data_IF_104945401794
#
_entry.id   IF_104945401794
#
_cell.length_a   1.000
_cell.length_b   1.000
_cell.length_c   1.000
_cell.angle_alpha   90.00
_cell.angle_beta   90.00
_cell.angle_gamma   90.00
#
_symmetry.space_group_name_H-M   'P 1'
#
loop_
_entity.id
_entity.type
_entity.pdbx_description
1 polymer ?
#
# COMPACT_ATOMS: atom_id res chain seq x y z
N UNK A 1 -3.94 60.00 26.61
CA UNK A 1 -2.72 58.66 26.53
C UNK A 1 -3.95 57.90 26.68
N UNK A 2 -4.43 57.17 25.46
CA UNK A 2 -5.47 56.11 25.23
C UNK A 2 -4.25 54.97 24.94
N UNK A 3 -4.41 53.53 25.91
CA UNK A 3 -3.56 52.57 25.84
C UNK A 3 -3.78 51.92 24.73
N UNK A 4 -4.47 51.32 23.56
CA UNK A 4 -4.59 50.92 23.23
C UNK A 4 -4.32 49.02 23.09
N UNK A 5 -4.58 47.98 24.32
CA UNK A 5 -4.31 46.87 24.28
C UNK A 5 -4.71 45.72 23.22
N UNK A 6 -3.97 45.34 22.40
CA UNK A 6 -4.75 44.61 21.30
C UNK A 6 -4.81 42.71 22.24
N UNK A 7 -5.84 42.23 22.11
CA UNK A 7 -6.32 41.39 22.35
C UNK A 7 -5.59 39.83 22.23
N UNK A 8 -4.78 39.19 22.67
CA UNK A 8 -4.27 38.22 22.32
C UNK A 8 -5.09 37.17 21.66
N UNK A 9 -4.09 36.45 21.10
CA UNK A 9 -4.59 35.35 20.27
C UNK A 9 -4.75 34.12 20.93
N UNK A 10 -5.70 33.75 21.10
CA UNK A 10 -6.78 32.40 21.92
C UNK A 10 -5.73 31.06 21.13
N UNK A 11 -5.27 30.90 22.05
CA UNK A 11 -4.16 29.31 22.17
C UNK A 11 -4.79 28.50 21.51
N UNK A 12 -6.59 28.19 21.85
CA UNK A 12 -6.89 27.00 20.93
C UNK A 12 -7.30 27.41 19.37
N UNK A 13 -7.47 28.55 18.66
CA UNK A 13 -7.64 28.85 17.34
C UNK A 13 -6.56 28.20 16.69
N UNK A 14 -4.50 28.55 17.29
CA UNK A 14 -3.49 28.29 16.82
C UNK A 14 -3.09 26.27 16.82
N UNK A 15 -3.84 25.83 17.96
CA UNK A 15 -4.06 24.75 17.99
C UNK A 15 -4.82 23.54 17.08
N UNK A 16 -6.20 24.35 17.06
CA UNK A 16 -6.80 23.66 15.82
C UNK A 16 -6.15 24.28 14.43
N UNK A 17 -5.74 25.21 14.22
CA UNK A 17 -4.93 25.22 12.59
C UNK A 17 -4.05 24.70 12.26
N UNK A 18 -2.85 24.27 13.75
CA UNK A 18 -1.85 23.30 13.28
C UNK A 18 -2.21 21.74 13.27
N UNK A 19 -3.49 21.63 14.02
CA UNK A 19 -4.57 20.20 13.44
C UNK A 19 -4.88 20.05 12.16
N UNK A 20 -5.37 21.04 11.30
CA UNK A 20 -5.82 21.23 10.40
C UNK A 20 -5.10 21.16 8.94
N UNK A 21 -3.53 21.98 9.24
CA UNK A 21 -2.41 21.94 8.72
C UNK A 21 -1.81 20.74 8.49
N UNK A 22 -1.86 19.46 9.77
CA UNK A 22 -1.58 18.50 9.31
C UNK A 22 -2.51 17.38 8.95
N UNK A 23 -2.74 17.74 7.43
CA UNK A 23 -4.04 16.87 6.73
C UNK A 23 -4.38 15.22 7.40
N UNK A 24 -4.81 14.93 8.35
CA UNK A 24 -4.90 13.46 9.01
C UNK A 24 -6.17 13.00 8.89
N UNK A 25 -6.51 12.38 7.19
CA UNK A 25 -7.98 11.74 7.34
C UNK A 25 -8.24 10.96 8.83
N UNK A 26 -9.10 11.24 9.32
CA UNK A 26 -10.02 11.04 10.60
C UNK A 26 -10.57 9.41 10.24
N UNK A 27 -10.38 8.10 11.06
CA UNK A 27 -10.85 6.91 10.56
C UNK A 27 -11.86 6.87 10.07
N UNK A 28 -12.44 5.49 9.32
CA UNK A 28 -13.32 5.41 8.10
C UNK A 28 -14.49 5.44 9.21
N UNK A 29 -15.51 6.22 9.32
CA UNK A 29 -17.08 6.06 9.85
C UNK A 29 -17.46 4.86 9.66
N UNK A 30 -18.49 4.15 9.73
CA UNK A 30 -19.50 2.75 9.60
C UNK A 30 -20.39 3.82 8.14
N UNK A 31 -20.73 5.23 8.42
CA UNK A 31 -21.12 6.14 6.92
C UNK A 31 -20.50 6.18 5.81
N UNK A 32 -19.07 6.35 6.16
CA UNK A 32 -18.47 6.74 5.02
C UNK A 32 -17.96 4.98 4.38
N UNK A 33 -18.02 4.07 5.08
CA UNK A 33 -17.98 2.99 4.14
C UNK A 33 -18.92 2.08 3.57
N UNK A 34 -20.29 2.81 4.32
CA UNK A 34 -21.97 1.67 4.05
C UNK A 34 -22.09 2.71 2.44
N UNK A 35 -21.76 3.93 2.48
CA UNK A 35 -22.48 5.34 1.47
C UNK A 35 -21.73 5.47 0.70
N UNK A 36 -20.15 5.42 0.52
CA UNK A 36 -19.56 5.55 -0.32
C UNK A 36 -19.87 4.57 -1.72
N UNK A 37 -19.60 5.77 -2.78
CA UNK A 37 -19.85 4.20 -4.36
C UNK A 37 -18.72 3.61 -4.63
N UNK A 38 -19.04 2.73 -5.13
CA UNK A 38 -17.95 1.51 -5.62
C UNK A 38 -18.31 1.63 -7.29
N UNK A 39 -17.35 1.79 -7.75
CA UNK A 39 -17.38 1.97 -9.45
C UNK A 39 -16.18 0.44 -9.70
N UNK A 40 -16.79 -0.14 -11.04
CA UNK A 40 -15.77 -1.19 -11.62
C UNK A 40 -16.31 -2.82 -11.14
N UNK A 41 -15.42 -3.60 -11.08
CA UNK A 41 -15.68 -4.44 -10.36
C UNK A 41 -15.79 -4.80 -9.18
N UNK A 42 -15.50 -3.74 -8.15
CA UNK A 42 -15.81 -3.28 -6.78
C UNK A 42 -17.54 -2.97 -6.68
N UNK A 43 -18.30 -2.22 -7.57
CA UNK A 43 -19.28 -1.95 -7.38
C UNK A 43 -20.27 -3.97 -7.83
N UNK A 44 -19.81 -4.84 -8.19
CA UNK A 44 -20.39 -6.47 -8.06
C UNK A 44 -21.04 -6.17 -6.69
N UNK A 45 -22.21 -6.85 -6.51
CA UNK A 45 -23.14 -6.84 -4.93
C UNK A 45 -21.75 -7.68 -3.87
N UNK A 46 -21.48 -9.10 -4.36
CA UNK A 46 -20.80 -9.75 -3.90
C UNK A 46 -19.00 -9.30 -3.54
N UNK A 47 -18.60 -8.10 -4.36
CA UNK A 47 -17.40 -7.80 -3.64
C UNK A 47 -17.40 -6.47 -3.29
N UNK A 48 -18.64 -5.53 -3.21
CA UNK A 48 -19.23 -4.98 -2.37
C UNK A 48 -19.56 -5.03 -1.00
N UNK A 49 -20.16 -6.14 -0.92
CA UNK A 49 -20.35 -6.53 0.36
C UNK A 49 -18.59 -7.17 1.09
N UNK A 50 -17.79 -7.74 0.41
CA UNK A 50 -16.76 -8.32 1.23
C UNK A 50 -16.21 -7.47 1.48
N UNK A 51 -15.77 -5.87 0.54
CA UNK A 51 -15.07 -4.92 0.73
C UNK A 51 -15.71 -4.36 2.18
N UNK A 52 -16.99 -3.89 1.88
CA UNK A 52 -17.60 -3.58 3.05
C UNK A 52 -17.32 -4.14 4.28
N UNK A 53 -18.02 -5.74 4.11
CA UNK A 53 -17.50 -6.43 5.96
C UNK A 53 -16.38 -6.25 6.14
N UNK A 54 -15.23 -6.36 5.37
CA UNK A 54 -13.53 -6.09 5.41
C UNK A 54 -13.31 -5.07 6.33
N UNK A 55 -13.65 -3.93 5.69
CA UNK A 55 -13.50 -2.54 5.89
C UNK A 55 -14.69 -1.84 7.80
N UNK A 56 -16.02 -2.61 7.89
CA UNK A 56 -16.37 -2.29 8.68
C UNK A 56 -15.59 -3.64 10.19
N UNK A 57 -15.22 -4.49 9.59
CA UNK A 57 -14.40 -5.45 10.54
C UNK A 57 -12.99 -5.37 10.99
N UNK A 58 -12.28 -4.90 10.27
CA UNK A 58 -10.73 -4.33 10.02
C UNK A 58 -10.72 -2.97 9.90
N UNK A 59 -11.20 -2.07 10.04
CA UNK A 59 -11.21 -0.23 9.59
C UNK A 59 -10.50 0.56 10.17
N UNK A 60 -11.00 -0.37 11.96
CA UNK A 60 -10.53 0.50 13.02
C UNK A 60 -9.08 0.35 13.19
N UNK A 61 -8.74 -0.80 12.99
CA UNK A 61 -6.75 -0.89 12.70
C UNK A 61 -6.07 0.28 12.15
N UNK A 62 -6.70 0.92 11.16
CA UNK A 62 -5.94 2.05 10.28
C UNK A 62 -6.89 2.82 11.52
N UNK A 63 -5.51 3.87 11.92
CA UNK A 63 -5.72 4.75 12.91
C UNK A 63 -5.75 6.57 12.72
N UNK A 64 -4.52 5.93 11.21
CA UNK A 64 -5.04 7.81 10.87
C UNK A 64 -4.17 7.10 9.26
N UNK A 65 -4.67 7.95 8.67
CA UNK A 65 -4.28 8.37 7.06
C UNK A 65 -3.68 9.66 6.60
N UNK A 66 -2.71 9.49 5.76
CA UNK A 66 -1.96 10.39 5.65
C UNK A 66 -1.69 11.35 3.90
N UNK A 67 -2.25 12.40 3.06
CA UNK A 67 -1.76 12.14 1.69
C UNK A 67 -2.08 11.32 0.86
N UNK A 68 -3.90 10.78 1.22
CA UNK A 68 -4.49 10.19 0.50
C UNK A 68 -4.44 10.74 -0.89
N UNK A 69 -4.54 11.41 -1.12
CA UNK A 69 -4.70 12.71 -2.22
C UNK A 69 -3.18 12.27 -3.41
N UNK A 70 -2.53 11.86 -2.79
CA UNK A 70 -1.75 11.28 -3.96
C UNK A 70 -1.65 10.34 -4.37
N UNK A 71 -2.70 8.93 -4.01
CA UNK A 71 -2.97 7.83 -4.66
C UNK A 71 -4.85 8.05 -5.72
N UNK A 72 -5.02 9.34 -5.24
CA UNK A 72 -6.25 9.41 -6.21
C UNK A 72 -6.53 8.72 -7.36
N UNK A 73 -7.79 8.87 -7.72
CA UNK A 73 -7.57 7.85 -9.10
C UNK A 73 -7.31 8.53 -10.33
N UNK A 74 -7.04 10.32 -10.36
CA UNK A 74 -7.16 11.08 -11.41
C UNK A 74 -5.23 11.15 -11.41
N UNK A 75 -4.75 10.35 -10.38
CA UNK A 75 -3.30 10.63 -10.87
C UNK A 75 -2.36 9.46 -11.45
N UNK A 76 -3.36 8.06 -11.82
CA UNK A 76 -2.57 7.23 -12.75
C UNK A 76 -2.47 7.32 -13.36
N UNK A 77 -1.21 7.09 -14.61
CA UNK A 77 -0.58 5.98 -13.83
C UNK A 77 0.64 5.80 -12.86
N UNK A 78 0.88 5.14 -11.53
CA UNK A 78 1.80 5.15 -10.56
C UNK A 78 2.02 3.98 -10.08
N UNK A 79 3.00 3.34 -9.59
CA UNK A 79 3.44 2.73 -8.63
C UNK A 79 4.03 2.92 -7.20
N UNK A 80 2.37 2.10 -6.67
CA UNK A 80 2.20 2.24 -5.39
C UNK A 80 3.63 0.99 -4.64
N UNK A 81 4.12 1.33 -3.60
CA UNK A 81 5.37 0.65 -3.02
C UNK A 81 5.35 0.93 -1.18
N UNK A 82 4.72 0.31 -0.76
CA UNK A 82 5.19 -0.15 0.45
C UNK A 82 5.24 -1.69 1.57
N UNK A 83 5.78 -1.00 2.89
CA UNK A 83 6.40 -2.01 3.56
C UNK A 83 4.90 -3.24 4.08
N UNK A 84 5.19 -3.94 4.64
CA UNK A 84 4.12 -5.43 4.51
C UNK A 84 4.71 -6.01 6.14
N UNK A 85 3.85 -5.53 6.92
CA UNK A 85 4.16 -6.14 8.29
C UNK A 85 3.80 -7.44 9.00
N UNK A 86 2.00 -7.34 8.57
CA UNK A 86 1.26 -8.25 8.92
C UNK A 86 0.35 -8.94 7.71
N UNK A 87 0.07 -10.31 8.16
CA UNK A 87 -0.65 -11.13 6.92
C UNK A 87 -2.01 -10.64 6.36
N UNK A 88 -2.63 -9.84 7.83
CA UNK A 88 -4.03 -9.03 7.36
C UNK A 88 -4.18 -7.85 7.01
N UNK A 89 -3.07 -7.44 6.51
CA UNK A 89 -2.75 -5.87 5.66
C UNK A 89 -3.01 -6.63 3.88
N UNK A 90 -2.48 -7.76 3.70
CA UNK A 90 -2.35 -7.76 2.24
C UNK A 90 -3.58 -8.36 2.21
N UNK A 91 -5.12 -8.49 2.73
CA UNK A 91 -6.53 -8.80 2.60
C UNK A 91 -6.94 -7.24 3.17
N UNK A 92 -6.91 -6.66 4.03
CA UNK A 92 -7.98 -5.04 4.37
C UNK A 92 -7.23 -3.88 3.57
N UNK A 93 -6.02 -4.05 3.39
CA UNK A 93 -5.53 -2.95 2.58
C UNK A 93 -5.76 -2.77 1.20
N UNK A 94 -5.80 -3.76 0.11
CA UNK A 94 -6.47 -3.74 -0.80
C UNK A 94 -7.78 -3.24 -1.20
N UNK A 95 -8.75 -3.89 -0.18
CA UNK A 95 -10.23 -3.21 0.20
C UNK A 95 -9.91 -1.73 0.49
N UNK A 96 -9.42 -1.25 1.43
CA UNK A 96 -9.30 0.31 1.92
C UNK A 96 -9.07 0.76 0.55
N UNK A 97 -7.91 0.70 -0.29
CA UNK A 97 -7.25 1.33 -0.94
C UNK A 97 -8.66 1.59 -2.24
N UNK A 98 -9.14 0.12 -2.97
CA UNK A 98 -10.15 0.28 -3.70
C UNK A 98 -11.60 1.20 -3.22
N UNK A 99 -12.06 1.26 -2.13
CA UNK A 99 -13.06 1.91 -1.07
C UNK A 99 -12.32 3.72 -1.18
N UNK A 100 -11.49 3.78 -1.01
CA UNK A 100 -10.85 5.36 -0.83
C UNK A 100 -10.95 5.61 -2.46
N UNK A 101 -10.31 4.62 -3.43
CA UNK A 101 -10.42 5.14 -4.98
C UNK A 101 -11.82 5.25 -5.80
N UNK A 102 -12.60 5.19 -4.78
CA UNK A 102 -14.27 4.85 -5.79
C UNK A 102 -14.59 4.00 -6.45
N UNK A 103 -13.85 2.26 -5.90
CA UNK A 103 -13.60 1.34 -6.65
C UNK A 103 -12.63 1.09 -7.92
N UNK A 104 -11.95 1.85 -8.25
CA UNK A 104 -10.84 1.85 -9.64
C UNK A 104 -9.97 1.34 -8.74
N UNK A 105 -9.22 0.55 -9.42
CA UNK A 105 -8.35 -0.85 -8.81
C UNK A 105 -6.99 0.11 -8.48
N UNK A 106 -6.39 -0.58 -7.78
CA UNK A 106 -5.09 -1.07 -7.82
C UNK A 106 -4.25 -2.15 -7.94
N UNK A 107 -3.42 -2.24 -9.48
CA UNK A 107 -3.41 -3.64 -9.40
C UNK A 107 -2.13 -4.12 -8.52
N UNK A 108 -2.47 -5.04 -7.10
CA UNK A 108 -1.63 -5.74 -6.40
C UNK A 108 -0.91 -6.89 -7.26
N UNK A 109 0.43 -6.91 -7.18
CA UNK A 109 0.80 -8.27 -7.05
C UNK A 109 1.38 -9.24 -6.08
N UNK A 110 0.67 -10.41 -6.23
CA UNK A 110 0.02 -11.05 -4.92
C UNK A 110 0.38 -12.75 -5.08
N UNK A 111 0.64 -13.53 -3.80
CA UNK A 111 0.85 -14.98 -4.63
C UNK A 111 -0.34 -15.66 -4.71
N UNK A 112 -0.27 -16.79 -5.92
CA UNK A 112 -1.56 -17.24 -6.37
C UNK A 112 -2.65 -18.16 -5.42
N UNK A 113 -1.58 -18.95 -4.31
CA UNK A 113 -2.38 -19.55 -3.21
C UNK A 113 -3.04 -19.01 -2.26
N UNK A 114 -3.65 -17.28 -2.47
CA UNK A 114 -4.15 -16.49 -1.68
C UNK A 114 -5.65 -16.67 -2.16
N UNK A 115 -5.90 -16.97 -3.93
CA UNK A 115 -6.68 -17.28 -4.49
C UNK A 115 -7.49 -18.20 -3.53
N UNK A 116 -7.01 -19.12 -2.66
CA UNK A 116 -7.63 -20.38 -2.59
C UNK A 116 -8.60 -20.28 -1.06
N UNK A 117 -8.16 -19.10 -0.89
CA UNK A 117 -8.99 -18.66 0.27
C UNK A 117 -9.95 -17.78 -0.20
N UNK A 118 -11.38 -18.08 0.19
CA UNK A 118 -12.61 -17.53 0.55
C UNK A 118 -12.64 -16.43 1.03
N UNK A 119 -13.80 -15.30 0.24
CA UNK A 119 -13.40 -13.84 1.07
C UNK A 119 -11.99 -13.04 0.20
N UNK A 120 -11.26 -13.83 0.18
CA UNK A 120 -9.96 -13.25 -0.43
C UNK A 120 -9.70 -12.81 -1.90
N UNK A 121 -10.21 -14.12 -2.76
CA UNK A 121 -10.22 -14.12 -4.26
C UNK A 121 -11.88 -13.10 -5.05
N UNK A 122 -12.63 -12.60 -3.86
CA UNK A 122 -13.45 -11.53 -4.06
C UNK A 122 -12.52 -10.62 -3.94
N UNK A 123 -12.03 -10.33 -3.31
CA UNK A 123 -11.01 -8.91 -3.14
C UNK A 123 -9.76 -9.01 -4.25
N UNK A 124 -9.00 -10.28 -4.65
CA UNK A 124 -8.65 -9.91 -5.76
C UNK A 124 -9.00 -10.02 -6.89
N UNK A 125 -10.41 -10.27 -6.68
CA UNK A 125 -11.44 -10.43 -8.56
C UNK A 125 -11.81 -9.12 -8.43
N UNK A 126 -11.89 -8.32 -7.83
CA UNK A 126 -12.38 -6.75 -7.63
C UNK A 126 -11.34 -6.04 -7.57
N UNK A 127 -9.83 -6.26 -6.76
CA UNK A 127 -9.11 -5.58 -7.25
C UNK A 127 -7.91 -5.67 -8.34
N UNK A 128 -8.64 -7.19 -9.24
CA UNK A 128 -7.99 -7.33 -10.50
C UNK A 128 -6.59 -7.17 -10.44
N UNK A 129 -6.03 -8.08 -8.80
CA UNK A 129 -4.69 -8.12 -9.07
C UNK A 129 -3.85 -9.60 -10.07
N UNK A 130 -2.90 -9.21 -9.65
CA UNK A 130 -1.71 -9.59 -10.64
C UNK A 130 -0.84 -10.83 -9.82
N UNK A 131 -1.37 -12.13 -10.77
CA UNK A 131 -1.18 -13.35 -9.64
C UNK A 131 0.39 -13.60 -10.33
N UNK A 132 1.34 -14.04 -9.04
CA UNK A 132 2.39 -14.29 -8.89
C UNK A 132 2.44 -15.27 -8.89
N UNK A 133 3.65 -16.59 -9.55
CA UNK A 133 3.56 -17.94 -9.01
C UNK A 133 5.01 -17.98 -8.27
N UNK A 134 5.42 -17.14 -7.68
CA UNK A 134 6.83 -17.52 -7.37
C UNK A 134 7.24 -18.55 -6.46
N UNK A 135 5.85 -18.58 -5.46
CA UNK A 135 5.95 -19.39 -4.13
C UNK A 135 5.23 -20.11 -4.38
N UNK A 136 5.51 -21.74 -3.83
CA UNK A 136 4.79 -22.93 -3.47
C UNK A 136 3.79 -22.64 -3.15
N UNK A 137 2.84 -23.38 -2.66
CA UNK A 137 1.62 -23.14 -1.69
C UNK A 137 2.03 -24.30 -0.70
N UNK A 138 1.60 -23.63 0.56
CA UNK A 138 1.65 -24.49 2.00
C UNK A 138 0.12 -24.66 2.50
N UNK A 139 -0.27 -25.98 2.76
CA UNK A 139 0.75 -27.20 2.34
C UNK A 139 0.80 -27.49 0.86
N UNK A 140 1.93 -28.63 0.57
CA UNK A 140 2.57 -28.58 -0.39
C UNK A 140 1.57 -29.40 -1.80
N UNK A 141 0.34 -30.00 -1.02
CA UNK A 141 -0.61 -31.11 -1.73
C UNK A 141 -1.56 -29.57 -3.06
N UNK A 142 -1.67 -28.58 -2.61
CA UNK A 142 -2.04 -27.33 -3.11
C UNK A 142 -1.76 -27.41 -4.27
N UNK A 143 -0.66 -27.78 -4.68
CA UNK A 143 0.31 -26.88 -6.24
C UNK A 143 -0.59 -27.82 -6.88
N UNK A 144 -1.44 -28.96 -7.07
CA UNK A 144 -2.18 -29.22 -7.68
C UNK A 144 -3.13 -28.24 -8.49
N UNK A 145 -3.46 -27.37 -7.85
CA UNK A 145 -4.30 -26.37 -8.22
C UNK A 145 -3.10 -24.74 -9.03
N UNK A 146 -2.06 -25.07 -8.82
CA UNK A 146 -1.44 -23.71 -9.71
C UNK A 146 -1.85 -23.38 -11.12
N UNK A 147 -1.26 -24.69 -11.68
CA UNK A 147 -1.69 -24.57 -13.11
C UNK A 147 -3.22 -23.64 -13.59
N UNK A 148 -4.49 -23.97 -12.82
CA UNK A 148 -5.45 -23.51 -12.82
C UNK A 148 -6.00 -21.37 -12.38
N UNK A 149 -4.43 -21.43 -11.02
CA UNK A 149 -4.97 -20.20 -10.69
C UNK A 149 -4.00 -18.95 -10.99
N UNK A 150 -2.90 -19.65 -11.66
CA UNK A 150 -1.87 -18.79 -12.34
C UNK A 150 -1.98 -18.12 -14.10
N UNK A 151 -1.10 -17.38 -14.47
CA UNK A 151 -1.48 -16.70 -15.57
C UNK A 151 -0.18 -17.74 -16.10
N UNK A 152 -0.09 -17.52 -17.31
CA UNK A 152 1.07 -17.79 -18.50
C UNK A 152 1.91 -17.13 -18.48
N UNK A 153 1.68 -15.54 -18.16
CA UNK A 153 2.46 -14.61 -18.72
C UNK A 153 3.08 -14.00 -17.04
N UNK A 154 4.60 -14.07 -17.03
CA UNK A 154 4.87 -13.24 -15.83
C UNK A 154 4.14 -12.58 -15.73
N UNK A 155 3.86 -12.10 -13.94
CA UNK A 155 3.62 -11.03 -13.30
C UNK A 155 4.11 -9.36 -14.07
N UNK A 156 5.57 -9.50 -13.27
CA UNK A 156 6.55 -8.65 -13.90
C UNK A 156 5.43 -7.76 -15.40
N UNK A 157 5.76 -8.61 -16.68
CA UNK A 157 5.04 -8.00 -17.83
C UNK A 157 3.73 -7.97 -17.31
N UNK A 158 2.90 -8.37 -16.64
CA UNK A 158 1.15 -7.86 -16.78
C UNK A 158 1.65 -6.59 -16.42
N UNK A 159 2.09 -6.52 -14.90
CA UNK A 159 2.39 -5.05 -14.40
C UNK A 159 2.56 -4.28 -15.16
N UNK A 160 4.08 -4.64 -16.49
CA UNK A 160 4.03 -3.43 -17.38
C UNK A 160 2.82 -3.02 -17.91
N UNK A 161 2.17 -4.42 -18.71
CA UNK A 161 1.08 -3.84 -19.54
C UNK A 161 -0.11 -3.17 -18.74
N UNK A 162 -0.67 -3.70 -17.48
CA UNK A 162 -1.27 -2.54 -17.02
C UNK A 162 -0.76 -0.89 -16.95
N UNK A 163 0.34 -0.52 -16.28
CA UNK A 163 0.73 0.38 -16.41
C UNK A 163 1.13 1.40 -17.84
N UNK A 164 1.37 0.64 -18.55
CA UNK A 164 1.11 1.05 -20.52
C UNK A 164 -0.52 1.82 -20.77
N UNK A 165 -1.40 0.65 -20.13
CA UNK A 165 -2.76 0.95 -19.89
C UNK A 165 -3.29 1.82 -19.56
N UNK A 166 -2.30 2.62 -18.68
CA UNK A 166 -2.89 3.66 -17.56
C UNK A 166 -3.27 3.43 -16.29
N UNK A 167 -3.06 1.92 -16.18
CA UNK A 167 -3.60 2.18 -14.48
C UNK A 167 -2.18 1.72 -13.30
N UNK A 168 -2.78 1.75 -12.33
CA UNK A 168 -2.14 1.46 -11.25
C UNK A 168 -1.69 0.53 -10.62
N UNK A 169 -0.05 0.09 -10.20
CA UNK A 169 -0.11 -1.32 -9.50
C UNK A 169 0.62 -1.38 -8.26
N UNK A 170 0.12 -1.99 -7.22
CA UNK A 170 0.63 -2.02 -6.11
C UNK A 170 1.74 -3.06 -5.75
N UNK A 171 3.15 -2.61 -5.04
CA UNK A 171 3.66 -3.65 -4.49
C UNK A 171 4.02 -3.83 -2.79
N UNK A 172 4.62 -4.74 -2.66
CA UNK A 172 5.24 -5.05 -1.33
C UNK A 172 6.74 -4.99 -1.39
N UNK A 173 7.80 -4.26 -1.97
CA UNK A 173 8.99 -4.77 -2.13
C UNK A 173 9.68 -6.16 -1.50
N UNK A 174 9.61 -5.54 0.03
CA UNK A 174 10.02 -6.70 1.06
C UNK A 174 9.35 -7.99 0.47
N UNK A 175 8.49 -8.16 -0.28
CA UNK A 175 7.98 -9.70 -0.98
C UNK A 175 7.44 -10.69 0.51
N UNK A 176 7.66 -9.97 1.72
CA UNK A 176 6.89 -10.98 2.23
C UNK A 176 6.86 -10.27 3.57
N UNK A 177 5.95 -10.95 4.37
CA UNK A 177 5.27 -10.35 5.62
C UNK A 177 6.52 -9.76 6.68
N UNK A 178 6.92 -8.73 6.97
CA UNK A 178 8.38 -8.30 8.19
C UNK A 178 7.47 -7.82 9.49
N UNK A 179 7.40 -8.79 10.69
CA UNK A 179 6.81 -8.33 11.90
C UNK A 179 8.02 -7.47 12.60
N UNK A 180 8.85 -7.08 12.32
CA UNK A 180 10.30 -6.21 13.18
C UNK A 180 9.79 -4.72 12.93
N UNK A 181 9.50 -4.08 13.78
CA UNK A 181 8.68 -2.66 14.29
C UNK A 181 9.69 -1.79 14.14
N UNK A 182 11.21 -1.80 13.73
CA UNK A 182 12.37 -1.34 13.90
C UNK A 182 12.88 -1.17 12.45
N UNK A 183 12.86 -2.48 11.35
CA UNK A 183 13.85 -2.53 10.33
C UNK A 183 12.92 -3.57 9.31
N UNK A 184 12.99 -2.38 8.43
CA UNK A 184 12.60 -2.78 6.92
C UNK A 184 13.36 -4.26 6.31
N UNK A 185 13.07 -5.20 5.33
CA UNK A 185 13.71 -5.99 4.69
C UNK A 185 14.64 -5.22 3.58
N UNK A 186 15.96 -6.19 3.07
CA UNK A 186 16.25 -5.57 1.47
C UNK A 186 15.94 -5.10 0.69
N UNK A 187 14.48 -6.24 0.91
CA UNK A 187 13.92 -5.94 -0.46
C UNK A 187 14.07 -6.62 -1.94
N UNK A 188 12.98 -6.48 -2.76
CA UNK A 188 13.30 -7.01 -4.39
C UNK A 188 13.08 -5.65 -5.31
N UNK A 189 13.89 -5.61 -6.48
CA UNK A 189 14.28 -4.68 -6.94
C UNK A 189 13.33 -4.56 -7.97
N UNK A 190 12.12 -5.00 -8.04
CA UNK A 190 10.60 -5.20 -8.86
C UNK A 190 9.94 -3.87 -9.10
N UNK A 191 10.14 -3.29 -7.99
CA UNK A 191 9.16 -1.95 -8.33
C UNK A 191 10.33 -1.17 -8.55
N UNK A 192 11.74 -1.04 -8.67
CA UNK A 192 12.39 0.37 -9.16
C UNK A 192 12.02 -0.45 -11.13
N UNK A 193 12.94 -1.63 -11.14
CA UNK A 193 12.66 -1.82 -12.34
C UNK A 193 11.52 -1.96 -13.15
N UNK A 194 10.63 -1.86 -12.28
CA UNK A 194 9.35 -1.68 -13.30
C UNK A 194 9.38 -0.33 -13.71
N UNK A 195 9.36 0.75 -12.75
CA UNK A 195 9.26 2.10 -12.90
C UNK A 195 10.10 2.78 -13.66
N UNK A 196 11.38 2.48 -13.86
CA UNK A 196 12.55 2.48 -14.93
C UNK A 196 12.32 1.79 -15.84
N UNK A 197 11.50 0.56 -16.21
CA UNK A 197 11.32 0.32 -17.33
C UNK A 197 10.72 0.97 -18.35
N UNK A 198 9.18 1.73 -17.52
CA UNK A 198 8.19 2.04 -18.20
C UNK A 198 7.80 3.37 -17.85
N UNK A 199 8.91 4.20 -17.04
CA UNK A 199 9.03 5.95 -17.04
C UNK A 199 7.92 6.10 -16.38
N UNK A 200 7.30 5.16 -15.96
CA UNK A 200 6.17 5.48 -14.16
C UNK A 200 6.84 6.05 -12.85
N UNK A 201 6.41 7.20 -11.92
CA UNK A 201 6.75 7.19 -11.04
C UNK A 201 6.33 6.10 -10.32
N UNK A 202 7.03 6.20 -8.90
CA UNK A 202 6.47 5.44 -7.56
C UNK A 202 6.21 6.22 -6.30
N UNK A 203 4.69 6.28 -5.86
CA UNK A 203 4.53 6.38 -4.99
C UNK A 203 4.64 5.61 -3.58
N UNK A 204 5.78 5.75 -3.28
CA UNK A 204 6.02 5.03 -1.54
C UNK A 204 5.26 5.60 -0.60
N UNK A 205 4.93 4.38 0.59
CA UNK A 205 3.82 4.76 1.18
C UNK A 205 4.79 3.67 2.50
N UNK A 206 4.68 4.29 3.82
CA UNK A 206 4.79 3.90 4.84
C UNK A 206 3.44 3.76 5.73
N UNK A 207 3.52 2.06 6.34
CA UNK A 207 2.92 1.62 7.57
C UNK A 207 3.42 1.58 8.71
N UNK A 208 3.13 2.47 9.34
CA UNK A 208 3.44 3.10 10.54
C UNK A 208 2.77 1.78 12.00
N UNK A 209 3.17 1.45 13.25
CA UNK A 209 2.61 1.12 14.29
C UNK A 209 3.00 1.90 15.36
N UNK A 210 2.57 3.38 15.40
CA UNK A 210 2.78 4.20 16.69
C UNK A 210 2.40 3.77 18.24
N UNK A 211 1.55 2.15 18.23
CA UNK A 211 1.37 2.12 19.60
C UNK A 211 2.12 0.63 19.84
N UNK A 212 2.46 -0.02 19.16
CA UNK A 212 3.75 -1.13 19.21
C UNK A 212 4.67 -1.63 20.59
N UNK A 213 4.81 -0.11 21.31
CA UNK A 213 5.88 -0.10 22.68
C UNK A 213 7.16 -0.69 22.13
N UNK A 214 7.58 -1.61 23.49
CA UNK A 214 8.76 -2.51 23.26
C UNK A 214 8.78 -4.12 22.65
N UNK A 215 7.59 -4.28 22.45
CA UNK A 215 6.91 -5.62 21.62
C UNK A 215 7.96 -5.77 20.73
N UNK A 216 8.74 -7.55 20.59
CA UNK A 216 9.66 -7.31 19.68
C UNK A 216 8.87 -7.16 18.19
N UNK A 217 7.94 -7.84 18.20
CA UNK A 217 6.81 -7.92 16.85
C UNK A 217 5.56 -7.47 17.11
N UNK A 218 5.42 -7.07 15.60
CA UNK A 218 4.18 -6.43 15.21
C UNK A 218 2.93 -7.32 15.47
N UNK A 219 1.89 -7.33 16.23
CA UNK A 219 0.49 -8.05 16.16
C UNK A 219 -0.09 -7.72 15.07
N UNK A 220 -0.74 -8.63 14.80
CA UNK A 220 -1.89 -8.77 13.21
C UNK A 220 -2.73 -7.77 13.52
N UNK A 221 -3.59 -7.11 14.49
CA UNK A 221 -4.27 -6.48 14.68
C UNK A 221 -3.78 -5.18 15.06
N UNK A 222 -2.14 -4.91 15.19
CA UNK A 222 -2.01 -3.42 15.85
C UNK A 222 -2.48 -2.11 15.03
N UNK A 223 -3.20 -1.30 15.94
CA UNK A 223 -3.41 0.21 15.67
C UNK A 223 -1.86 0.78 14.78
N UNK A 224 -2.37 1.28 12.76
CA UNK A 224 -1.52 1.41 12.18
C UNK A 224 -1.80 2.48 11.64
N UNK A 225 -1.20 3.63 11.15
CA UNK A 225 -0.76 4.65 10.36
C UNK A 225 -0.78 4.27 9.03
N UNK A 226 -0.41 4.98 7.77
CA UNK A 226 -0.86 5.08 6.65
C UNK A 226 -0.07 6.16 6.10
N UNK A 227 0.60 6.52 5.67
CA UNK A 227 1.29 7.76 5.32
C UNK A 227 1.90 7.34 3.49
N UNK A 228 1.39 8.04 3.04
CA UNK A 228 1.60 8.40 1.66
C UNK A 228 3.00 9.55 1.08
N UNK A 229 3.94 8.94 0.47
CA UNK A 229 4.72 9.93 0.14
C UNK A 229 4.82 10.58 -1.35
N UNK A 230 5.05 11.75 -1.46
CA UNK A 230 5.70 12.24 -2.86
C UNK A 230 6.23 11.56 -3.97
N UNK A 231 5.76 11.75 -4.95
CA UNK A 231 5.97 10.74 -6.05
C UNK A 231 6.95 10.83 -6.32
N UNK A 232 8.19 9.89 -6.73
CA UNK A 232 9.14 9.23 -6.96
C UNK A 232 9.41 9.17 -8.33
N UNK A 233 9.72 10.52 -9.33
CA UNK A 233 9.92 9.99 -10.48
C UNK A 233 10.90 9.39 -10.92
N UNK A 234 11.30 8.58 -12.01
CA UNK A 234 12.57 7.84 -12.16
C UNK A 234 12.98 9.10 -13.28
N UNK A 235 14.28 8.71 -13.66
CA UNK A 235 15.54 9.36 -14.48
C UNK A 235 14.89 9.27 -15.68
N UNK A 236 15.05 10.50 -16.51
CA UNK A 236 14.36 10.24 -17.98
C UNK A 236 14.98 9.25 -18.89
N UNK A 237 16.76 9.22 -18.72
CA UNK A 237 17.23 8.17 -19.06
C UNK A 237 16.90 6.80 -18.85
N UNK A 238 16.66 6.08 -19.79
CA UNK A 238 15.68 4.42 -19.12
C UNK A 238 17.37 4.18 -19.13
N UNK A 239 17.59 4.20 -18.17
CA UNK A 239 19.28 3.22 -18.16
C UNK A 239 18.33 1.92 -16.84
N UNK A 240 18.72 0.80 -17.23
CA UNK A 240 18.46 -0.07 -16.80
C UNK A 240 19.43 -1.11 -16.32
N UNK A 241 20.71 -0.67 -15.96
CA UNK A 241 22.09 -0.70 -15.64
C UNK A 241 21.60 -1.60 -13.98
N UNK A 242 22.55 -2.86 -13.60
CA UNK A 242 22.09 -3.18 -12.44
C UNK A 242 22.55 -2.15 -11.27
N UNK A 243 23.12 -0.87 -11.88
CA UNK A 243 23.80 0.19 -10.48
C UNK A 243 22.57 1.39 -10.38
N UNK A 244 21.74 1.47 -11.82
CA UNK A 244 20.51 2.05 -11.69
C UNK A 244 19.44 1.65 -10.94
N UNK A 245 19.66 0.50 -11.11
CA UNK A 245 18.18 -0.30 -10.69
C UNK A 245 18.75 -0.40 -9.01
N UNK A 246 19.54 -0.82 -8.90
CA UNK A 246 20.18 -0.44 -6.94
C UNK A 246 20.22 0.74 -6.23
N UNK A 247 20.46 1.77 -7.31
CA UNK A 247 20.41 2.91 -6.52
C UNK A 247 18.87 3.75 -6.45
N UNK A 248 18.07 3.53 -7.48
CA UNK A 248 16.60 3.93 -7.12
C UNK A 248 16.24 3.05 -6.37
N UNK A 249 16.07 1.57 -6.44
CA UNK A 249 15.56 0.93 -5.43
C UNK A 249 15.73 1.15 -3.86
N UNK A 250 17.20 1.80 -3.70
CA UNK A 250 17.70 2.19 -2.31
C UNK A 250 17.04 3.51 -2.18
N UNK A 251 16.66 4.59 -3.07
CA UNK A 251 16.00 5.74 -3.35
C UNK A 251 14.49 5.98 -2.46
N UNK A 252 14.17 4.35 -3.23
CA UNK A 252 11.84 4.24 -2.83
C UNK A 252 11.98 3.43 -1.35
N UNK A 253 13.41 2.34 -1.11
CA UNK A 253 13.18 1.90 0.35
C UNK A 253 13.88 2.93 1.39
N UNK A 254 14.30 3.82 1.08
CA UNK A 254 14.43 5.06 2.40
C UNK A 254 13.64 6.09 2.36
N UNK A 255 12.78 6.10 1.30
CA UNK A 255 11.07 6.78 1.80
C UNK A 255 10.28 6.45 2.14
N UNK A 256 10.47 4.25 2.35
CA UNK A 256 9.08 3.93 2.86
C UNK A 256 9.64 4.29 3.99
N UNK A 257 11.31 3.73 4.38
CA UNK A 257 11.80 3.73 5.62
C UNK A 257 10.93 4.96 6.69
N UNK A 258 11.48 5.91 5.73
CA UNK A 258 11.13 7.24 6.68
C UNK A 258 9.78 7.38 7.05
N UNK A 259 8.98 7.24 5.82
CA UNK A 259 7.32 7.51 6.17
C UNK A 259 6.90 6.12 7.35
N UNK A 260 7.29 5.09 7.42
CA UNK A 260 7.10 4.12 8.22
C UNK A 260 7.63 4.14 9.53
N UNK A 261 8.40 5.37 9.58
CA UNK A 261 9.49 4.86 11.11
C UNK A 261 10.19 4.50 11.59
N UNK A 262 11.03 3.27 10.38
CA UNK A 262 11.69 2.34 10.19
C UNK A 262 12.68 2.53 9.95
N UNK A 263 13.92 1.79 10.08
CA UNK A 263 15.39 1.96 9.70
C UNK A 263 15.60 0.59 8.30
N UNK A 264 15.86 1.52 7.30
CA UNK A 264 16.80 0.43 5.91
C UNK A 264 17.79 0.52 6.09
N UNK A 265 18.47 -0.70 5.29
CA UNK A 265 20.25 -0.73 4.90
C UNK A 265 20.05 -1.59 3.47
N UNK A 266 21.13 -1.40 2.75
CA UNK A 266 21.41 -2.59 2.34
C UNK A 266 22.13 -3.66 2.17
N UNK A 267 21.93 -3.60 3.88
CA UNK A 267 22.86 -4.76 4.67
C UNK A 267 21.87 -5.85 5.09
N UNK A 268 20.40 -5.23 5.13
CA UNK A 268 19.73 -6.02 5.85
C UNK A 268 18.60 -6.99 5.75
N UNK A 269 19.49 -8.56 5.57
CA UNK A 269 19.47 -9.40 5.20
C UNK A 269 17.33 -10.36 4.58
N UNK A 270 17.78 -10.78 3.49
CA UNK A 270 16.80 -11.52 3.68
C UNK A 270 15.91 -12.49 4.21
N UNK A 271 14.91 -12.42 4.89
CA UNK A 271 14.36 -13.75 5.46
C UNK A 271 14.18 -14.95 4.69
N UNK A 272 15.06 -15.88 6.04
CA UNK A 272 14.97 -17.11 5.42
C UNK A 272 13.66 -17.59 4.72
#
# INVERSE_FOLDING_TARGET
MLTNTAPAPDRDSASSALARERGGAQPLTVRDILGAPLAHKAGRPMARAVIRGLLLAFGRCIVQVRALERIAADRDPFILALNHSTKLEALFLPAFLLHARGGKPLHFIADWNFKLVPGIAAVYGAGDVIISDRKPARPRWLNVFRPLLTDRMPAFSRAAERLAAGASVGVFPEGTTNRDPRRLLRGFHGAARLSLQCGVPVVPAGIGFPRHGNTPRIRELAPMTIEFGEPLTPPSERNLSGSAVRAWHARVMCEIARLSGKVWSNENHRPV
#
